data_IF_296153773349
#
_entry.id   IF_296153773349
#
_cell.length_a   1.000
_cell.length_b   1.000
_cell.length_c   1.000
_cell.angle_alpha   90.00
_cell.angle_beta   90.00
_cell.angle_gamma   90.00
#
_symmetry.space_group_name_H-M   'P 1'
#
loop_
_entity.id
_entity.type
_entity.pdbx_description
1 polymer ?
#
# COMPACT_ATOMS: atom_id res chain seq x y z
N UNK A 1 1.19 -9.54 46.43
CA UNK A 1 1.72 -10.60 46.04
C UNK A 1 2.99 -11.19 46.17
N UNK A 2 4.42 -11.78 46.07
CA UNK A 2 5.61 -11.44 45.96
C UNK A 2 5.84 -11.45 44.56
N UNK A 3 4.90 -12.46 43.88
CA UNK A 3 5.03 -12.40 42.07
C UNK A 3 4.26 -10.97 41.80
N UNK A 4 3.98 -10.43 42.20
CA UNK A 4 3.56 -8.99 41.65
C UNK A 4 5.12 -8.31 41.77
N UNK A 5 5.39 -8.59 42.49
CA UNK A 5 6.35 -7.59 42.69
C UNK A 5 7.59 -7.48 42.03
N UNK A 6 7.93 -9.45 41.91
CA UNK A 6 8.57 -9.79 41.11
C UNK A 6 8.97 -9.16 39.61
N UNK A 7 7.22 -9.28 39.55
CA UNK A 7 6.71 -8.60 37.90
C UNK A 7 7.27 -7.23 37.58
N UNK A 8 6.94 -6.16 38.47
CA UNK A 8 7.50 -4.87 38.71
C UNK A 8 8.62 -4.74 38.06
N UNK A 9 9.57 -5.85 39.11
CA UNK A 9 11.41 -5.27 38.93
C UNK A 9 11.14 -6.07 37.75
N UNK A 10 10.63 -7.12 36.87
CA UNK A 10 10.89 -7.38 35.47
C UNK A 10 10.91 -6.41 34.63
N UNK A 11 9.80 -5.86 34.59
CA UNK A 11 9.34 -4.55 33.58
C UNK A 11 10.42 -3.31 33.89
N UNK A 12 10.63 -3.11 35.00
CA UNK A 12 11.53 -1.69 35.50
C UNK A 12 12.82 -2.22 34.68
N UNK A 13 13.16 -3.45 34.60
CA UNK A 13 14.52 -3.74 34.09
C UNK A 13 14.38 -3.99 32.59
N UNK A 14 13.55 -3.64 31.77
CA UNK A 14 13.15 -3.90 30.37
C UNK A 14 12.86 -4.99 29.98
N UNK A 15 11.92 -6.05 30.33
CA UNK A 15 11.78 -7.34 29.95
C UNK A 15 10.35 -7.39 29.89
N UNK A 16 9.85 -7.95 29.20
CA UNK A 16 8.87 -8.74 29.00
C UNK A 16 8.40 -9.74 29.87
N UNK A 17 7.37 -9.31 30.93
CA UNK A 17 6.88 -10.34 32.13
C UNK A 17 6.09 -10.93 31.72
N UNK A 18 6.02 -12.53 31.45
CA UNK A 18 5.05 -13.46 31.41
C UNK A 18 4.49 -13.74 32.56
N UNK A 19 3.04 -13.32 32.83
CA UNK A 19 2.42 -13.19 33.87
C UNK A 19 0.88 -14.11 33.70
N UNK A 20 0.42 -14.87 33.56
CA UNK A 20 -0.69 -15.62 33.94
C UNK A 20 -2.14 -15.05 33.97
N UNK A 21 -3.05 -14.84 33.43
CA UNK A 21 -4.30 -13.94 32.86
C UNK A 21 -5.06 -14.20 34.39
N UNK A 22 -5.16 -13.03 35.09
CA UNK A 22 -5.72 -12.93 36.13
C UNK A 22 -4.68 -13.12 37.61
N UNK A 23 -3.56 -12.53 37.46
CA UNK A 23 -2.51 -12.60 38.20
C UNK A 23 -2.27 -10.92 38.81
N UNK A 24 -2.81 -10.53 37.96
CA UNK A 24 -3.32 -8.94 38.28
C UNK A 24 -2.07 -7.82 37.75
N UNK A 25 -1.89 -8.54 36.58
CA UNK A 25 -0.83 -7.25 35.54
C UNK A 25 -0.99 -5.73 35.80
N UNK A 26 -2.30 -5.53 35.45
CA UNK A 26 -2.71 -3.87 35.53
C UNK A 26 -2.19 -3.26 36.93
N UNK A 27 -2.57 -3.85 38.23
CA UNK A 27 -1.83 -3.30 39.23
C UNK A 27 -0.72 -3.65 39.36
N UNK A 28 0.35 -4.39 38.41
CA UNK A 28 1.96 -4.97 38.70
C UNK A 28 2.61 -3.40 37.93
N UNK A 29 2.07 -3.56 36.57
CA UNK A 29 2.59 -2.02 36.04
C UNK A 29 2.84 -0.71 36.68
N UNK A 30 1.72 -0.91 37.56
CA UNK A 30 1.48 0.43 38.13
C UNK A 30 3.23 0.57 39.46
N UNK A 31 3.96 -0.16 39.70
CA UNK A 31 5.26 0.03 40.43
C UNK A 31 6.30 0.38 39.32
N UNK A 32 6.53 -0.38 38.06
CA UNK A 32 7.99 0.16 37.40
C UNK A 32 7.10 1.55 36.73
N UNK A 33 5.89 1.81 36.67
CA UNK A 33 4.98 3.33 36.30
C UNK A 33 5.39 4.65 37.04
N UNK A 34 5.62 4.25 38.60
CA UNK A 34 5.75 5.34 39.75
C UNK A 34 7.08 5.58 39.20
N UNK A 35 7.56 4.72 39.39
CA UNK A 35 9.02 4.74 39.85
C UNK A 35 10.17 5.53 38.44
N UNK A 36 9.27 5.15 37.52
CA UNK A 36 10.23 5.81 35.94
C UNK A 36 9.18 7.16 35.95
N UNK A 37 8.14 7.46 36.36
CA UNK A 37 7.78 8.71 36.27
C UNK A 37 8.22 9.57 37.23
N UNK A 38 9.22 8.98 38.08
CA UNK A 38 9.49 10.16 39.14
C UNK A 38 11.03 10.83 38.27
N UNK A 39 11.32 10.97 37.31
CA UNK A 39 12.19 10.98 36.73
C UNK A 39 11.78 12.45 35.58
N UNK A 40 10.65 12.18 35.53
CA UNK A 40 9.82 13.70 34.76
C UNK A 40 9.96 13.55 33.32
N UNK A 41 10.18 12.26 32.57
CA UNK A 41 10.81 12.15 31.37
C UNK A 41 9.17 11.69 30.47
N UNK A 42 8.56 11.11 31.13
CA UNK A 42 7.11 10.15 30.99
C UNK A 42 7.16 8.95 30.46
N UNK A 43 5.88 8.26 30.75
CA UNK A 43 5.75 7.00 31.09
C UNK A 43 4.69 6.72 30.41
N UNK A 44 4.65 5.56 29.37
CA UNK A 44 3.64 5.39 28.24
C UNK A 44 3.34 4.03 28.68
N UNK A 45 2.06 3.78 29.14
CA UNK A 45 1.51 2.61 28.94
C UNK A 45 0.49 2.15 27.91
N UNK A 46 0.36 1.26 27.68
CA UNK A 46 0.11 1.02 25.73
C UNK A 46 -0.73 -0.15 26.02
N UNK A 47 -2.06 0.02 25.33
CA UNK A 47 -3.26 -1.50 25.33
C UNK A 47 -3.29 -1.22 23.86
N UNK A 48 -4.45 -3.06 23.57
CA UNK A 48 -4.07 -3.04 22.29
C UNK A 48 -6.33 -2.35 21.64
N UNK A 49 -6.71 -1.62 22.65
CA UNK A 49 -8.04 -1.00 22.47
C UNK A 49 -8.29 0.36 23.14
N UNK A 50 -8.60 1.18 22.90
CA UNK A 50 -9.17 2.24 23.41
C UNK A 50 -10.36 2.06 25.06
N UNK A 51 -11.11 1.27 25.00
CA UNK A 51 -11.26 0.65 25.94
C UNK A 51 -10.91 0.28 27.23
N UNK A 52 -9.64 -0.69 27.23
CA UNK A 52 -8.39 -1.25 28.12
C UNK A 52 -7.90 0.22 28.75
N UNK A 53 -7.44 1.18 27.20
CA UNK A 53 -6.62 2.09 28.12
C UNK A 53 -7.70 3.75 28.68
N UNK A 54 -8.97 3.69 28.42
CA UNK A 54 -9.82 4.72 29.00
C UNK A 54 -10.05 3.95 30.87
N UNK A 55 -10.03 2.07 31.03
CA UNK A 55 -10.30 1.84 31.73
C UNK A 55 -9.50 1.65 33.13
N UNK A 56 -8.05 1.88 32.26
CA UNK A 56 -6.92 1.10 32.88
C UNK A 56 -6.63 2.45 33.73
N UNK A 57 -6.68 3.67 32.63
CA UNK A 57 -6.11 4.87 33.17
C UNK A 57 -6.48 5.42 34.56
N UNK A 58 -8.31 5.40 34.25
CA UNK A 58 -9.35 5.58 35.10
C UNK A 58 -9.40 5.15 36.42
N UNK A 59 -8.79 3.84 36.40
CA UNK A 59 -8.77 2.58 37.07
C UNK A 59 -7.64 2.61 38.53
N UNK A 60 -6.39 2.93 37.61
CA UNK A 60 -4.96 3.43 38.49
C UNK A 60 -4.75 4.61 38.85
N UNK A 61 -5.01 5.59 37.85
CA UNK A 61 -4.95 7.38 38.22
C UNK A 61 -4.83 7.66 39.64
N UNK A 62 -5.77 7.24 40.76
CA UNK A 62 -6.06 7.49 41.78
C UNK A 62 -4.47 7.05 42.69
N UNK A 63 -3.87 6.04 42.56
CA UNK A 63 -2.59 5.47 43.13
C UNK A 63 -1.57 6.44 42.96
N UNK A 64 -1.45 6.89 41.74
CA UNK A 64 -0.72 8.04 40.86
C UNK A 64 -0.87 9.30 41.67
N UNK A 65 -2.31 9.99 41.26
CA UNK A 65 -2.61 11.34 42.10
C UNK A 65 -2.11 11.57 43.64
N UNK A 66 -2.47 10.40 44.58
CA UNK A 66 -2.28 10.56 45.66
C UNK A 66 -0.83 10.50 46.10
N UNK A 67 0.26 10.41 45.22
CA UNK A 67 1.17 10.80 44.94
C UNK A 67 1.85 11.58 44.55
N UNK A 68 0.78 12.84 44.10
CA UNK A 68 1.33 13.96 43.01
C UNK A 68 1.81 13.61 41.88
N UNK A 69 1.35 12.37 41.40
CA UNK A 69 1.98 11.66 39.55
C UNK A 69 0.98 12.16 38.79
N UNK A 70 0.93 12.82 37.32
CA UNK A 70 -0.44 13.26 36.95
C UNK A 70 -0.46 12.03 36.01
N UNK A 71 -1.33 11.63 35.69
CA UNK A 71 -2.06 10.73 34.69
C UNK A 71 -2.99 11.11 33.35
N UNK A 72 -2.77 10.74 32.64
CA UNK A 72 -3.39 11.23 31.20
C UNK A 72 -3.66 10.14 30.31
N UNK A 73 -4.83 10.15 29.14
CA UNK A 73 -5.24 8.81 28.35
C UNK A 73 -5.63 10.00 27.04
N UNK A 74 -4.91 9.25 25.85
CA UNK A 74 -4.90 10.17 24.83
C UNK A 74 -6.30 9.81 24.15
N UNK A 75 -6.68 8.32 24.44
CA UNK A 75 -7.68 8.11 23.67
C UNK A 75 -9.26 8.96 24.11
N UNK A 76 -9.29 10.03 25.39
CA UNK A 76 -10.16 10.64 25.51
C UNK A 76 -9.95 11.81 25.04
N UNK A 77 -8.95 12.32 24.13
CA UNK A 77 -8.62 13.55 23.52
C UNK A 77 -8.76 13.56 21.98
N UNK A 78 -8.94 14.44 21.62
CA UNK A 78 -8.79 14.91 19.85
C UNK A 78 -7.67 14.73 19.13
N UNK A 79 -7.24 14.00 17.73
CA UNK A 79 -5.93 14.24 17.54
C UNK A 79 -5.53 15.53 17.46
N UNK A 80 -4.44 16.03 17.14
CA UNK A 80 -3.65 17.12 17.21
C UNK A 80 -4.40 18.29 18.14
N UNK A 81 -5.09 18.24 19.41
CA UNK A 81 -5.37 18.81 20.17
C UNK A 81 -4.74 19.38 21.22
N UNK A 82 -4.86 20.80 21.93
CA UNK A 82 -4.04 20.94 23.22
C UNK A 82 -4.51 20.21 24.51
N UNK A 83 -5.23 19.29 24.67
CA UNK A 83 -5.60 18.24 25.58
C UNK A 83 -4.78 17.21 25.36
N UNK A 84 -4.58 16.91 24.08
CA UNK A 84 -3.74 15.78 24.04
C UNK A 84 -2.41 16.01 23.91
N UNK A 85 -2.16 17.01 24.08
CA UNK A 85 -0.80 17.71 24.00
C UNK A 85 -0.41 17.68 25.67
N UNK A 86 -1.63 18.02 26.22
CA UNK A 86 -1.59 18.22 27.59
C UNK A 86 -1.03 16.44 28.61
N UNK A 87 -1.86 15.46 27.51
CA UNK A 87 -1.93 14.49 27.69
C UNK A 87 -0.57 13.77 27.90
N UNK A 88 0.20 13.86 26.68
CA UNK A 88 1.71 13.51 26.42
C UNK A 88 2.51 14.15 27.76
N UNK A 89 2.36 15.46 27.86
CA UNK A 89 2.97 15.89 29.10
C UNK A 89 2.14 15.64 30.62
N UNK A 90 1.99 14.29 30.51
CA UNK A 90 1.49 14.16 31.75
C UNK A 90 2.56 12.86 32.23
N UNK A 91 3.00 12.76 33.35
CA UNK A 91 4.03 11.76 33.91
C UNK A 91 3.53 10.55 33.49
N UNK A 92 2.16 9.89 33.28
CA UNK A 92 1.79 8.71 33.00
C UNK A 92 1.11 8.92 31.66
N UNK A 93 1.32 8.22 30.80
CA UNK A 93 0.19 8.24 29.61
C UNK A 93 -0.31 7.02 29.09
N UNK A 94 -1.63 6.86 29.20
CA UNK A 94 -2.37 5.86 28.56
C UNK A 94 -2.67 5.89 27.53
N UNK A 95 -2.57 4.84 26.37
CA UNK A 95 -3.11 5.34 25.13
C UNK A 95 -3.15 3.68 24.33
N UNK A 96 -3.73 3.48 23.08
CA UNK A 96 -3.60 2.33 22.25
C UNK A 96 -2.47 2.48 21.33
N UNK A 97 -1.86 1.10 21.20
CA UNK A 97 -0.71 0.87 20.50
C UNK A 97 -1.44 1.70 19.16
N UNK A 98 -1.98 1.93 18.38
CA UNK A 98 -2.07 2.89 16.78
C UNK A 98 -2.55 4.30 17.18
N UNK A 99 -2.59 4.43 17.87
CA UNK A 99 -2.62 6.22 18.21
C UNK A 99 -1.64 6.56 18.55
N UNK A 100 -0.58 6.41 19.76
CA UNK A 100 0.47 6.16 19.77
C UNK A 100 1.34 6.70 18.21
N UNK A 101 1.00 5.69 17.77
CA UNK A 101 1.72 5.53 16.16
C UNK A 101 1.47 6.80 15.21
N UNK A 102 -0.10 6.56 15.01
CA UNK A 102 -0.97 7.78 14.75
C UNK A 102 -0.52 8.98 14.80
N UNK A 103 -0.08 9.56 16.16
CA UNK A 103 0.74 10.86 16.56
C UNK A 103 1.40 11.07 16.09
N UNK A 104 2.87 10.01 16.13
CA UNK A 104 4.36 10.00 16.08
C UNK A 104 4.02 10.53 13.77
N UNK A 105 3.09 9.76 13.63
CA UNK A 105 2.58 9.97 12.01
C UNK A 105 2.76 11.59 11.82
N UNK A 106 1.60 11.91 12.99
CA UNK A 106 0.96 13.20 12.63
C UNK A 106 2.14 14.42 12.92
N UNK A 107 2.92 14.23 14.38
CA UNK A 107 4.03 15.07 14.12
C UNK A 107 5.32 15.07 13.38
N UNK A 108 5.25 14.34 12.85
CA UNK A 108 6.11 14.37 11.28
C UNK A 108 5.66 15.00 10.10
N UNK A 109 4.68 14.94 10.33
CA UNK A 109 3.67 16.63 9.26
C UNK A 109 3.86 17.44 9.81
N UNK A 110 4.05 18.18 11.18
CA UNK A 110 3.41 19.00 11.90
C UNK A 110 4.71 20.48 11.16
N UNK A 111 4.27 21.50 10.69
CA UNK A 111 5.34 22.58 9.96
C UNK A 111 5.99 23.38 11.13
N UNK A 112 5.49 23.05 12.22
CA UNK A 112 5.84 23.84 13.51
C UNK A 112 6.66 23.16 14.83
N UNK A 113 7.67 23.30 15.56
CA UNK A 113 7.99 22.38 16.61
C UNK A 113 7.04 22.47 17.48
N UNK A 114 6.16 23.71 17.32
CA UNK A 114 5.30 24.16 18.50
C UNK A 114 3.83 23.01 17.90
N UNK A 115 3.52 22.93 17.64
CA UNK A 115 3.13 21.81 17.00
C UNK A 115 2.71 20.05 17.19
N UNK A 116 4.00 19.67 17.59
CA UNK A 116 4.16 18.74 17.79
C UNK A 116 3.72 18.15 19.44
N UNK A 117 2.75 17.23 19.65
CA UNK A 117 2.09 16.54 20.44
C UNK A 117 2.90 15.83 21.78
N UNK A 118 3.72 14.82 20.60
CA UNK A 118 4.56 14.27 21.69
C UNK A 118 5.80 14.56 21.99
N UNK A 119 6.23 13.61 23.45
CA UNK A 119 7.69 13.97 23.75
C UNK A 119 8.53 13.41 23.60
N UNK A 120 10.44 13.00 23.63
CA UNK A 120 11.10 12.54 23.47
C UNK A 120 10.44 10.88 24.05
N UNK A 121 10.54 10.00 23.34
CA UNK A 121 10.31 8.21 23.93
C UNK A 121 11.45 8.06 24.92
N UNK A 122 10.43 7.83 25.91
CA UNK A 122 11.30 7.80 27.62
C UNK A 122 11.34 6.09 27.87
N UNK A 123 10.04 5.86 28.70
CA UNK A 123 9.55 4.34 28.57
C UNK A 123 8.36 3.89 28.40
N UNK A 124 8.17 2.93 27.54
CA UNK A 124 6.94 2.15 27.51
C UNK A 124 6.83 0.90 27.82
N UNK A 125 5.74 0.44 28.48
CA UNK A 125 5.63 -1.04 29.07
C UNK A 125 4.03 -0.82 28.05
N UNK A 126 4.38 -2.09 27.17
CA UNK A 126 3.12 -3.18 26.57
C UNK A 126 2.63 -3.86 26.97
N UNK A 127 1.29 -3.48 26.99
CA UNK A 127 -0.02 -4.69 27.62
C UNK A 127 -0.42 -5.78 26.48
N UNK A 128 -0.26 -6.99 26.63
CA UNK A 128 -0.67 -7.96 25.78
C UNK A 128 0.53 -8.22 24.28
N UNK A 129 1.57 -7.98 24.88
CA UNK A 129 3.29 -7.71 24.32
C UNK A 129 3.07 -8.17 22.77
N UNK A 130 2.82 -9.44 23.32
CA UNK A 130 2.98 -10.21 21.94
C UNK A 130 1.91 -10.23 21.10
N UNK A 131 0.97 -10.08 21.16
CA UNK A 131 -0.17 -9.18 20.36
C UNK A 131 0.60 -7.86 19.08
N UNK A 132 1.22 -7.07 20.15
CA UNK A 132 1.54 -5.69 19.73
C UNK A 132 2.77 -5.62 19.06
N UNK A 133 3.55 -6.22 19.65
CA UNK A 133 5.12 -6.32 19.19
C UNK A 133 5.23 -7.47 18.24
N UNK A 134 4.34 -8.45 18.48
CA UNK A 134 4.75 -9.67 16.91
C UNK A 134 3.61 -9.57 16.05
N UNK A 135 2.54 -9.84 16.51
CA UNK A 135 1.24 -10.20 15.76
C UNK A 135 1.35 -9.42 14.73
N UNK A 136 0.98 -7.92 15.56
CA UNK A 136 0.23 -6.31 14.79
C UNK A 136 1.37 -5.81 14.62
N UNK A 137 2.83 -6.28 14.72
CA UNK A 137 3.80 -5.25 14.51
C UNK A 137 4.22 -4.79 13.09
N UNK A 138 4.15 -5.97 12.50
CA UNK A 138 4.42 -5.58 11.02
C UNK A 138 3.62 -5.25 9.79
N UNK A 139 2.11 -4.88 10.55
CA UNK A 139 1.25 -3.72 9.66
C UNK A 139 1.57 -2.82 9.61
N UNK A 140 1.61 -1.52 8.91
CA UNK A 140 1.56 -0.64 8.34
C UNK A 140 1.04 0.61 9.16
N UNK A 141 1.15 1.43 9.90
CA UNK A 141 0.37 3.01 9.69
C UNK A 141 0.70 3.77 8.95
N UNK A 142 -0.60 4.11 8.45
CA UNK A 142 -0.46 4.94 6.95
C UNK A 142 -1.21 6.13 7.35
N UNK A 143 -0.65 7.00 7.08
CA UNK A 143 -1.55 8.18 6.55
C UNK A 143 -1.53 8.75 5.29
N UNK A 144 -2.55 8.99 4.70
CA UNK A 144 -2.79 9.17 3.32
C UNK A 144 -4.21 10.58 3.01
N UNK A 145 -3.97 11.54 1.68
CA UNK A 145 -4.42 12.18 2.12
C UNK A 145 -5.01 12.59 0.42
N UNK A 146 -6.01 13.46 -0.49
CA UNK A 146 -5.92 13.27 -1.28
C UNK A 146 -5.10 14.26 -1.82
N UNK A 147 -4.86 14.14 -3.63
CA UNK A 147 -3.47 15.12 -3.90
C UNK A 147 -4.09 16.43 -4.55
N UNK A 148 -3.66 17.33 -4.46
CA UNK A 148 -4.35 18.43 -4.57
C UNK A 148 -4.48 18.78 -5.97
N UNK A 149 -3.80 18.46 -6.98
CA UNK A 149 -4.02 18.96 -8.44
C UNK A 149 -4.93 17.27 -8.69
N UNK A 150 -5.74 16.15 -8.17
CA UNK A 150 -6.20 14.61 -8.33
C UNK A 150 -7.10 14.93 -9.11
N UNK A 151 -7.95 15.82 -9.59
CA UNK A 151 -9.16 15.86 -10.05
C UNK A 151 -9.05 16.52 -11.69
N UNK A 152 -7.26 16.71 -11.90
CA UNK A 152 -7.34 17.13 -13.72
C UNK A 152 -6.98 15.24 -14.04
N UNK A 153 -7.40 14.76 -14.29
CA UNK A 153 -7.40 13.60 -14.73
C UNK A 153 -8.40 13.17 -16.11
N UNK A 154 -7.75 12.60 -17.39
CA UNK A 154 -8.50 12.73 -18.64
C UNK A 154 -9.24 11.47 -18.72
N UNK A 155 -9.51 10.90 -17.99
CA UNK A 155 -10.03 9.43 -17.24
C UNK A 155 -11.23 9.58 -18.20
N UNK A 156 -12.28 10.41 -18.22
CA UNK A 156 -13.32 10.27 -18.95
C UNK A 156 -13.65 10.58 -20.18
N UNK A 157 -12.35 11.42 -20.54
CA UNK A 157 -12.28 11.64 -21.76
C UNK A 157 -11.75 10.74 -22.48
N UNK A 158 -10.60 9.94 -22.49
CA UNK A 158 -9.75 8.77 -23.14
C UNK A 158 -10.22 7.44 -22.72
N UNK A 159 -11.39 7.49 -22.11
CA UNK A 159 -12.23 5.76 -22.15
C UNK A 159 -12.79 5.78 -23.24
N UNK A 160 -13.84 6.43 -24.48
CA UNK A 160 -13.84 5.93 -25.49
C UNK A 160 -12.62 5.68 -26.16
N UNK A 161 -11.89 6.10 -26.37
CA UNK A 161 -10.47 5.75 -27.28
C UNK A 161 -10.00 4.07 -27.11
N UNK A 162 -10.21 4.07 -25.96
CA UNK A 162 -9.77 2.96 -25.18
C UNK A 162 -10.54 1.96 -24.86
N UNK A 163 -11.76 2.01 -25.04
CA UNK A 163 -12.76 1.08 -25.38
C UNK A 163 -12.76 0.62 -26.77
N UNK A 164 -12.55 1.66 -27.34
CA UNK A 164 -12.76 1.53 -29.09
C UNK A 164 -11.42 0.55 -29.37
N UNK A 165 -10.27 0.35 -29.16
CA UNK A 165 -9.11 0.07 -29.54
C UNK A 165 -9.19 -1.37 -28.83
N UNK A 166 -9.82 -1.12 -27.34
CA UNK A 166 -9.90 -2.86 -26.59
C UNK A 166 -10.72 -3.90 -27.78
N UNK A 167 -12.17 -3.35 -27.94
CA UNK A 167 -13.13 -4.24 -28.77
C UNK A 167 -12.78 -4.49 -30.15
N UNK A 168 -11.68 -3.85 -31.21
CA UNK A 168 -11.32 -4.00 -32.36
C UNK A 168 -9.86 -5.15 -32.11
N UNK A 169 -9.18 -4.92 -31.12
CA UNK A 169 -8.03 -6.01 -30.33
C UNK A 169 -8.96 -7.20 -30.28
N UNK A 170 -10.31 -7.32 -29.47
CA UNK A 170 -10.85 -8.25 -29.29
C UNK A 170 -11.77 -9.24 -30.01
N UNK A 171 -12.37 -8.41 -31.27
CA UNK A 171 -12.78 -8.82 -32.50
C UNK A 171 -11.27 -9.48 -33.32
N UNK A 172 -10.95 -8.89 -33.77
CA UNK A 172 -9.13 -9.43 -34.47
C UNK A 172 -9.10 -10.69 -34.04
N UNK A 173 -8.43 -10.46 -32.62
CA UNK A 173 -7.67 -11.93 -31.78
C UNK A 173 -9.33 -12.83 -32.12
N UNK A 174 -10.20 -12.69 -31.91
CA UNK A 174 -11.09 -13.88 -31.77
C UNK A 174 -11.07 -14.48 -33.34
N UNK A 175 -11.15 -14.43 -34.62
CA UNK A 175 -10.76 -14.82 -35.45
C UNK A 175 -9.31 -15.53 -35.35
N UNK A 176 -8.23 -14.90 -34.72
CA UNK A 176 -6.66 -15.45 -34.86
C UNK A 176 -6.91 -17.02 -34.11
N UNK A 177 -7.99 -16.87 -33.22
CA UNK A 177 -7.55 -17.68 -31.88
C UNK A 177 -8.32 -18.81 -33.15
N UNK A 178 -9.79 -18.82 -33.28
CA UNK A 178 -10.25 -19.96 -34.43
C UNK A 178 -9.42 -20.14 -35.39
N UNK A 179 -8.52 -19.50 -35.86
CA UNK A 179 -7.77 -19.78 -37.00
C UNK A 179 -6.50 -20.88 -36.36
N UNK A 180 -5.94 -20.67 -34.79
CA UNK A 180 -4.94 -21.19 -33.99
C UNK A 180 -6.31 -22.62 -34.02
N UNK A 181 -6.61 -22.70 -33.42
CA UNK A 181 -7.62 -23.98 -33.25
C UNK A 181 -7.68 -24.54 -34.64
N UNK A 182 -8.00 -24.34 -35.58
CA UNK A 182 -8.16 -25.18 -36.70
C UNK A 182 -6.76 -25.40 -37.26
N UNK A 183 -5.65 -24.80 -37.05
CA UNK A 183 -4.10 -25.18 -37.52
C UNK A 183 -3.69 -26.50 -36.74
N UNK A 184 -4.24 -26.30 -35.27
CA UNK A 184 -3.33 -27.05 -34.26
C UNK A 184 -4.45 -28.44 -34.23
N UNK A 185 -5.35 -28.73 -34.74
CA UNK A 185 -6.10 -29.55 -35.02
C UNK A 185 -5.76 -30.17 -35.96
N UNK A 186 -5.64 -29.88 -36.92
CA UNK A 186 -4.39 -30.56 -38.62
C UNK A 186 -3.14 -30.86 -38.14
N UNK A 187 -2.78 -30.32 -37.38
CA UNK A 187 -1.15 -31.10 -36.84
C UNK A 187 -0.28 -30.05 -37.32
N UNK A 188 -0.72 -28.82 -37.76
CA UNK A 188 0.59 -27.65 -37.54
C UNK A 188 0.83 -26.71 -36.80
N UNK A 189 1.47 -27.29 -36.32
CA UNK A 189 1.32 -26.89 -34.76
C UNK A 189 2.34 -25.41 -34.38
N UNK A 190 3.21 -25.47 -35.61
CA UNK A 190 4.44 -24.09 -35.83
C UNK A 190 3.23 -22.62 -36.18
N UNK A 191 2.45 -22.78 -37.24
CA UNK A 191 1.58 -21.73 -37.46
C UNK A 191 0.66 -21.57 -36.43
N UNK A 192 0.07 -22.51 -36.23
CA UNK A 192 -0.67 -22.84 -34.72
C UNK A 192 -0.27 -22.39 -33.80
N UNK A 193 0.21 -22.55 -33.33
CA UNK A 193 1.18 -22.27 -32.23
C UNK A 193 1.67 -20.55 -32.17
N UNK A 194 2.08 -19.95 -33.32
CA UNK A 194 2.33 -18.65 -33.67
C UNK A 194 1.07 -18.00 -33.38
N UNK A 195 0.15 -18.36 -33.90
CA UNK A 195 -1.28 -17.75 -33.98
C UNK A 195 -1.85 -17.56 -32.34
N UNK A 196 -1.40 -18.89 -31.41
CA UNK A 196 -1.58 -18.94 -30.47
C UNK A 196 -1.60 -18.01 -29.53
N UNK A 197 0.06 -17.87 -29.72
CA UNK A 197 1.25 -17.10 -29.12
C UNK A 197 0.21 -15.50 -29.01
N UNK A 198 0.23 -15.77 -30.09
CA UNK A 198 -0.06 -13.88 -30.58
C UNK A 198 -1.45 -13.65 -29.84
N UNK A 199 -2.21 -14.91 -29.72
CA UNK A 199 -3.77 -14.62 -29.17
C UNK A 199 -3.59 -14.05 -27.38
N UNK A 200 -2.85 -14.90 -27.06
CA UNK A 200 -2.01 -15.06 -25.81
C UNK A 200 -1.44 -13.53 -24.99
N UNK A 201 -0.83 -13.21 -25.93
CA UNK A 201 -0.29 -11.61 -25.97
C UNK A 201 -1.17 -10.53 -25.50
N UNK A 202 -2.24 -10.51 -26.90
CA UNK A 202 -2.96 -9.89 -26.96
C UNK A 202 -4.46 -10.09 -25.71
N UNK A 203 -4.73 -10.76 -25.24
CA UNK A 203 -6.17 -11.03 -24.34
C UNK A 203 -5.68 -12.56 -23.87
N UNK A 204 -5.30 -12.29 -22.94
CA UNK A 204 -4.33 -13.77 -21.90
C UNK A 204 -5.96 -14.11 -21.19
N UNK A 205 -6.92 -13.17 -20.62
CA UNK A 205 -7.98 -13.61 -19.71
C UNK A 205 -9.08 -13.74 -20.70
N UNK A 206 -9.24 -13.90 -21.55
CA UNK A 206 -10.03 -14.22 -22.98
C UNK A 206 -10.65 -15.79 -22.21
N UNK A 207 -12.40 -15.74 -22.10
CA UNK A 207 -12.03 -17.36 -21.95
C UNK A 207 -12.49 -18.37 -22.63
N UNK A 208 -12.36 -17.75 -23.99
CA UNK A 208 -12.22 -19.03 -24.83
C UNK A 208 -10.81 -19.60 -25.07
N UNK A 209 -9.84 -18.64 -24.92
CA UNK A 209 -8.33 -18.77 -25.15
C UNK A 209 -8.13 -20.05 -23.56
N UNK A 210 -9.05 -19.60 -22.65
CA UNK A 210 -8.45 -19.91 -21.25
C UNK A 210 -8.94 -21.79 -21.59
N UNK A 211 -10.52 -21.53 -21.87
CA UNK A 211 -10.75 -23.00 -22.27
C UNK A 211 -10.24 -24.24 -23.02
N UNK A 212 -9.56 -23.44 -24.42
CA UNK A 212 -8.63 -24.03 -25.31
C UNK A 212 -7.06 -24.52 -24.34
N UNK A 213 -6.91 -23.44 -23.51
CA UNK A 213 -5.37 -24.10 -23.01
C UNK A 213 -5.74 -25.06 -22.43
N UNK A 214 -6.78 -25.08 -21.16
CA UNK A 214 -7.39 -26.63 -20.81
C UNK A 214 -6.95 -27.98 -21.91
N UNK A 215 -7.32 -27.90 -22.72
CA UNK A 215 -7.07 -29.39 -24.11
C UNK A 215 -5.73 -29.25 -23.54
N UNK A 216 -5.71 -30.67 -23.84
CA UNK A 216 -4.25 -31.94 -23.92
C UNK A 216 -3.48 -31.44 -24.68
N UNK A 217 -2.37 -30.90 -24.59
CA UNK A 217 -0.92 -30.78 -25.50
C UNK A 217 -1.01 -29.39 -25.69
N UNK A 218 -1.96 -28.83 -25.76
CA UNK A 218 -2.43 -27.19 -26.04
C UNK A 218 -1.34 -26.23 -25.63
N UNK A 219 -1.38 -26.20 -23.92
CA UNK A 219 -0.44 -25.31 -23.39
C UNK A 219 0.82 -25.97 -22.91
N UNK A 220 1.48 -26.92 -23.54
CA UNK A 220 2.15 -27.34 -24.14
C UNK A 220 3.22 -26.55 -25.76
N UNK A 221 2.11 -26.57 -26.63
CA UNK A 221 2.61 -26.09 -27.87
C UNK A 221 2.93 -24.57 -27.53
N UNK A 222 2.09 -23.62 -26.73
CA UNK A 222 1.93 -22.41 -26.16
C UNK A 222 3.63 -21.98 -25.67
N UNK A 223 3.70 -23.03 -24.39
CA UNK A 223 5.04 -22.58 -23.64
C UNK A 223 6.52 -23.16 -25.33
N UNK A 224 6.42 -23.36 -25.65
CA UNK A 224 7.24 -24.58 -26.67
C UNK A 224 7.72 -22.92 -27.61
N UNK A 225 6.35 -22.50 -28.05
CA UNK A 225 6.45 -21.53 -29.52
C UNK A 225 6.75 -20.58 -28.06
N UNK A 226 6.89 -20.04 -26.99
CA UNK A 226 7.16 -18.86 -25.93
C UNK A 226 8.73 -18.71 -26.26
N UNK A 227 9.21 -20.02 -25.87
CA UNK A 227 10.48 -19.95 -25.37
C UNK A 227 11.29 -19.78 -27.06
N UNK A 228 10.78 -20.12 -28.33
CA UNK A 228 11.14 -20.26 -29.52
C UNK A 228 11.53 -19.07 -29.58
N UNK A 229 10.59 -18.33 -29.42
CA UNK A 229 10.29 -16.82 -30.17
C UNK A 229 11.08 -15.74 -28.85
N UNK A 230 11.28 -16.32 -27.41
CA UNK A 230 11.82 -15.06 -26.05
C UNK A 230 13.84 -15.72 -26.63
N UNK A 231 13.74 -16.41 -27.20
CA UNK A 231 15.42 -17.02 -27.60
C UNK A 231 16.33 -15.79 -27.95
N UNK A 232 17.85 -15.83 -28.31
CA UNK A 232 18.22 -14.56 -28.26
C UNK A 232 17.97 -13.35 -27.89
N UNK A 233 17.48 -12.85 -27.00
CA UNK A 233 16.48 -11.90 -26.78
C UNK A 233 15.49 -11.24 -26.97
N UNK A 234 14.42 -12.20 -27.12
CA UNK A 234 13.51 -11.03 -27.67
C UNK A 234 13.34 -11.34 -29.08
N UNK A 235 14.14 -11.31 -29.89
CA UNK A 235 14.53 -10.77 -31.56
C UNK A 235 13.36 -10.70 -32.34
N UNK A 236 13.13 -11.68 -32.27
CA UNK A 236 11.97 -12.55 -32.95
C UNK A 236 10.56 -12.06 -32.71
N UNK A 237 10.61 -12.16 -31.39
CA UNK A 237 8.51 -11.57 -30.56
C UNK A 237 8.05 -10.40 -31.39
N UNK A 238 8.99 -9.49 -31.86
CA UNK A 238 8.14 -8.47 -32.82
C UNK A 238 7.82 -8.90 -33.91
N UNK A 239 7.71 -9.63 -34.31
CA UNK A 239 6.57 -10.82 -35.12
C UNK A 239 5.38 -11.25 -34.87
N UNK A 240 5.35 -11.45 -33.57
CA UNK A 240 3.76 -11.94 -33.12
C UNK A 240 3.23 -10.86 -32.69
N UNK A 241 3.66 -9.61 -32.41
CA UNK A 241 3.14 -8.52 -31.81
C UNK A 241 2.81 -7.62 -33.01
N UNK A 242 3.28 -7.75 -34.10
CA UNK A 242 3.19 -6.75 -35.10
C UNK A 242 1.71 -6.48 -35.54
N UNK A 243 1.09 -7.46 -35.61
CA UNK A 243 -0.63 -7.03 -35.91
C UNK A 243 -1.20 -6.94 -34.45
N UNK A 244 -0.93 -6.56 -33.21
CA UNK A 244 -1.41 -6.21 -31.98
C UNK A 244 -1.56 -4.63 -32.13
N UNK A 245 -2.69 -4.09 -31.66
CA UNK A 245 -2.60 -2.50 -30.83
C UNK A 245 -2.19 -2.60 -29.55
N UNK A 246 -2.07 -3.65 -28.70
CA UNK A 246 -1.10 -3.46 -27.41
C UNK A 246 -0.79 -5.66 -27.22
N UNK A 247 0.37 -5.29 -26.31
CA UNK A 247 1.03 -6.32 -25.61
C UNK A 247 0.44 -6.33 -24.02
N UNK A 248 0.30 -7.66 -23.72
CA UNK A 248 0.22 -7.95 -22.17
C UNK A 248 0.59 -8.45 -21.77
N UNK A 249 1.43 -8.19 -20.61
CA UNK A 249 2.86 -9.24 -20.03
C UNK A 249 1.77 -9.57 -18.76
N UNK A 250 0.79 -10.56 -19.21
CA UNK A 250 -0.03 -11.05 -17.44
C UNK A 250 0.85 -11.09 -16.29
N UNK A 251 2.13 -11.36 -16.37
CA UNK A 251 3.62 -11.92 -15.33
C UNK A 251 3.76 -10.83 -14.58
N UNK A 252 3.81 -9.49 -14.96
CA UNK A 252 4.14 -8.25 -14.94
C UNK A 252 2.99 -7.26 -14.73
N UNK A 253 2.15 -7.31 -14.94
CA UNK A 253 0.92 -6.60 -15.20
C UNK A 253 0.88 -5.38 -15.88
N UNK A 254 1.70 -5.71 -17.05
CA UNK A 254 2.40 -4.66 -17.58
C UNK A 254 1.06 -4.57 -18.95
N UNK A 255 0.86 -3.57 -19.73
CA UNK A 255 0.77 -3.19 -21.10
C UNK A 255 1.50 -2.34 -21.63
N UNK A 256 1.88 -2.79 -23.16
CA UNK A 256 2.22 -1.65 -23.83
C UNK A 256 1.59 -1.34 -25.00
N UNK A 257 1.90 -0.47 -25.41
CA UNK A 257 0.83 -0.51 -27.02
C UNK A 257 2.23 0.05 -28.12
N UNK A 258 1.44 -0.74 -29.08
CA UNK A 258 2.64 -0.90 -29.90
C UNK A 258 2.48 0.43 -31.26
N UNK A 259 3.07 0.19 -32.22
CA UNK A 259 3.20 1.35 -32.75
C UNK A 259 1.91 1.79 -33.43
N UNK A 260 1.46 0.25 -33.92
CA UNK A 260 0.22 0.42 -34.80
C UNK A 260 -1.23 0.71 -33.52
N UNK A 261 -1.27 0.66 -32.10
CA UNK A 261 -2.00 0.85 -31.22
C UNK A 261 -1.67 2.66 -31.10
N UNK A 262 -0.62 3.19 -31.20
CA UNK A 262 -0.26 4.80 -30.36
C UNK A 262 -0.84 5.37 -31.65
N UNK A 263 -0.61 5.06 -33.44
CA UNK A 263 -1.30 5.47 -34.01
C UNK A 263 -2.73 5.45 -34.55
N UNK A 264 -3.54 4.36 -34.15
CA UNK A 264 -4.94 4.49 -33.73
C UNK A 264 -5.37 5.38 -32.78
N UNK A 265 -5.00 5.41 -31.73
CA UNK A 265 -5.21 6.08 -30.66
C UNK A 265 -5.20 7.54 -30.71
N UNK A 266 -3.97 7.65 -31.71
CA UNK A 266 -3.25 9.68 -31.66
C UNK A 266 -4.81 10.43 -32.81
N UNK A 267 -4.92 9.36 -33.95
CA UNK A 267 -5.92 9.97 -35.06
C UNK A 267 -5.33 11.03 -35.87
N UNK A 268 -5.65 11.25 -37.16
CA UNK A 268 -4.96 12.14 -37.93
C UNK A 268 -4.84 13.31 -37.49
N UNK A 269 -5.54 13.67 -36.50
CA UNK A 269 -6.00 15.32 -36.38
C UNK A 269 -4.58 15.66 -35.30
N UNK A 270 -3.99 14.66 -34.49
CA UNK A 270 -2.67 14.78 -33.06
C UNK A 270 -1.71 13.36 -33.48
N UNK A 271 -1.18 13.43 -34.55
CA UNK A 271 -0.27 12.27 -34.51
C UNK A 271 0.36 12.20 -33.03
N UNK A 272 0.85 13.20 -32.58
CA UNK A 272 1.83 13.47 -31.10
C UNK A 272 0.91 13.24 -29.86
N UNK A 273 -0.60 13.24 -30.15
CA UNK A 273 -0.93 12.93 -28.62
C UNK A 273 -0.85 12.15 -27.44
N UNK A 274 0.42 10.76 -27.95
CA UNK A 274 0.52 9.84 -27.32
C UNK A 274 1.84 9.73 -27.62
N UNK A 275 2.95 10.84 -28.20
CA UNK A 275 4.07 10.81 -28.29
C UNK A 275 5.03 11.88 -27.35
N UNK A 276 5.51 11.18 -26.29
CA UNK A 276 6.40 11.93 -25.56
C UNK A 276 7.34 12.65 -26.25
N UNK A 277 7.55 14.06 -26.09
CA UNK A 277 8.51 14.85 -26.71
C UNK A 277 10.22 14.55 -25.94
N UNK A 278 10.96 14.47 -27.11
CA UNK A 278 12.36 14.17 -26.65
C UNK A 278 13.24 15.33 -25.93
N UNK A 279 12.80 14.78 -24.19
CA UNK A 279 13.13 16.83 -24.03
C UNK A 279 14.48 17.07 -24.21
N UNK A 280 15.38 16.66 -23.88
CA UNK A 280 17.04 16.48 -24.78
C UNK A 280 17.41 16.94 -25.73
N UNK A 281 16.90 16.75 -26.63
CA UNK A 281 16.86 17.29 -28.29
C UNK A 281 15.77 18.13 -28.02
N UNK A 282 15.13 18.66 -27.84
CA UNK A 282 14.29 19.87 -27.82
C UNK A 282 14.67 21.15 -27.24
N UNK A 283 15.66 20.59 -25.84
CA UNK A 283 16.22 21.60 -25.05
C UNK A 283 17.32 22.24 -25.61
N UNK A 284 18.24 21.00 -26.11
CA UNK A 284 18.80 21.70 -27.00
C UNK A 284 19.04 22.37 -28.51
N UNK A 285 17.62 21.89 -29.09
CA UNK A 285 17.08 23.37 -29.99
C UNK A 285 16.63 24.39 -29.53
N UNK A 286 16.20 24.91 -28.46
CA UNK A 286 16.18 25.97 -27.80
C UNK A 286 17.32 26.73 -26.93
N UNK A 287 18.14 26.19 -27.06
CA UNK A 287 19.81 26.62 -26.49
C UNK A 287 20.45 26.92 -27.50
N UNK A 288 20.20 25.98 -29.22
CA UNK A 288 20.63 26.37 -30.03
C UNK A 288 20.05 27.92 -30.81
N UNK A 289 19.09 28.18 -30.43
CA UNK A 289 18.69 29.57 -30.48
C UNK A 289 18.73 31.08 -30.00
N UNK A 290 19.82 32.07 -31.14
CA UNK A 290 19.99 32.98 -30.68
C UNK A 290 18.57 33.75 -29.67
N UNK A 291 18.32 33.30 -28.44
CA UNK A 291 17.47 33.93 -27.97
C UNK A 291 17.77 34.76 -26.19
N UNK A 292 16.91 35.57 -26.39
CA UNK A 292 17.22 36.72 -24.68
C UNK A 292 17.08 35.32 -24.00
N UNK A 293 17.46 35.26 -22.56
CA UNK A 293 17.38 34.18 -21.25
C UNK A 293 15.79 34.22 -20.48
N UNK A 294 15.54 35.59 -21.00
CA UNK A 294 14.07 35.47 -20.63
C UNK A 294 13.12 34.26 -21.58
N UNK A 295 13.19 34.50 -23.01
CA UNK A 295 12.16 33.78 -23.68
C UNK A 295 13.06 32.47 -23.50
N UNK A 296 14.37 31.82 -23.56
CA UNK A 296 14.90 30.73 -23.20
C UNK A 296 14.18 30.15 -21.93
N UNK A 297 13.75 31.10 -20.83
CA UNK A 297 13.25 30.21 -19.64
C UNK A 297 11.81 30.07 -20.13
N UNK A 298 11.11 31.22 -20.35
CA UNK A 298 9.50 30.85 -20.67
C UNK A 298 9.54 29.27 -22.02
N UNK A 299 10.71 29.44 -22.85
CA UNK A 299 9.93 28.13 -23.88
C UNK A 299 10.46 26.82 -22.96
N UNK A 300 11.55 26.80 -22.41
CA UNK A 300 11.90 25.52 -21.46
C UNK A 300 10.29 25.77 -20.29
N UNK A 301 10.08 26.26 -19.98
CA UNK A 301 9.16 25.94 -18.93
C UNK A 301 7.48 25.56 -20.04
N UNK A 302 7.49 25.88 -20.85
CA UNK A 302 6.16 25.51 -21.81
C UNK A 302 6.59 23.71 -21.96
N UNK A 303 7.69 23.73 -22.47
CA UNK A 303 8.31 22.03 -23.26
C UNK A 303 8.12 21.42 -21.47
N UNK A 304 8.56 21.63 -20.38
CA UNK A 304 8.00 20.99 -19.52
C UNK A 304 6.70 20.64 -19.14
N UNK A 305 5.91 21.92 -18.99
CA UNK A 305 4.68 21.81 -19.09
C UNK A 305 3.89 20.80 -19.86
N UNK A 306 4.07 20.65 -21.25
CA UNK A 306 3.51 19.58 -22.41
C UNK A 306 3.96 18.72 -22.09
N UNK A 307 5.01 18.27 -21.44
CA UNK A 307 5.91 16.77 -20.69
C UNK A 307 4.75 16.31 -19.67
N UNK A 308 4.76 17.01 -18.93
CA UNK A 308 3.82 16.73 -17.73
C UNK A 308 2.89 16.46 -18.14
N UNK A 309 1.99 17.41 -19.07
CA UNK A 309 0.73 16.98 -19.60
C UNK A 309 0.52 15.47 -20.30
N UNK A 310 1.51 15.43 -21.33
CA UNK A 310 1.66 14.23 -22.39
C UNK A 310 1.90 13.12 -21.33
N UNK A 311 2.87 13.04 -20.65
CA UNK A 311 3.11 12.05 -19.75
C UNK A 311 2.05 11.16 -18.38
N UNK A 312 1.36 12.39 -18.08
CA UNK A 312 0.13 11.86 -17.24
C UNK A 312 -1.05 11.58 -18.76
N UNK A 313 -1.57 11.71 -19.26
CA UNK A 313 -2.14 11.54 -20.76
C UNK A 313 -1.98 9.96 -21.04
N UNK A 314 -0.97 9.62 -21.37
CA UNK A 314 -0.03 8.38 -21.22
C UNK A 314 -0.58 7.63 -19.87
N UNK A 315 -0.08 7.98 -18.54
CA UNK A 315 -0.03 7.26 -17.61
C UNK A 315 -1.66 6.76 -17.52
N UNK A 316 -2.69 7.80 -17.62
CA UNK A 316 -4.25 7.68 -17.67
C UNK A 316 -4.62 6.45 -18.73
N UNK A 317 -3.88 6.43 -19.90
CA UNK A 317 -4.26 5.66 -21.02
C UNK A 317 -4.09 3.89 -20.53
N UNK A 318 -2.18 4.19 -19.93
CA UNK A 318 -1.96 2.91 -19.47
C UNK A 318 -2.74 2.19 -18.64
N UNK A 319 -3.53 3.14 -17.17
CA UNK A 319 -3.99 2.51 -16.44
C UNK A 319 -5.48 2.55 -16.74
N UNK A 320 -6.26 2.97 -18.13
CA UNK A 320 -7.29 2.56 -18.74
C UNK A 320 -7.32 1.28 -19.26
N UNK A 321 -6.33 0.91 -20.08
CA UNK A 321 -5.96 -0.29 -20.81
C UNK A 321 -5.83 -1.50 -19.85
N UNK A 322 -4.79 -1.48 -18.55
CA UNK A 322 -5.26 -2.37 -17.43
C UNK A 322 -6.75 -2.59 -17.17
N UNK A 323 -7.37 -1.38 -16.37
CA UNK A 323 -8.56 -1.63 -15.77
C UNK A 323 -9.83 -2.55 -17.29
N UNK A 324 -9.31 -2.30 -18.42
CA UNK A 324 -10.49 -3.05 -19.32
C UNK A 324 -9.72 -4.57 -19.46
N UNK A 325 -8.50 -4.61 -20.10
CA UNK A 325 -7.80 -5.94 -20.38
C UNK A 325 -7.55 -7.06 -19.25
N UNK A 326 -7.40 -6.57 -17.62
CA UNK A 326 -6.47 -7.01 -16.62
C UNK A 326 -7.32 -7.84 -15.80
N UNK A 327 -8.73 -6.71 -15.24
CA UNK A 327 -9.43 -6.34 -13.97
C UNK A 327 -11.10 -6.79 -14.76
N UNK A 328 -11.51 -7.50 -14.10
CA UNK A 328 -12.93 -8.35 -14.54
C UNK A 328 -13.68 -8.27 -13.11
N UNK A 329 -14.93 -7.11 -13.42
CA UNK A 329 -16.16 -7.06 -12.52
C UNK A 329 -16.71 -8.23 -12.17
N UNK A 330 -17.26 -8.79 -10.46
CA UNK A 330 -17.32 -9.91 -9.64
C UNK A 330 -16.28 -10.89 -9.89
N UNK A 331 -14.65 -10.63 -10.09
CA UNK A 331 -13.47 -11.51 -9.97
C UNK A 331 -12.68 -10.70 -9.05
N UNK A 332 -12.01 -9.44 -9.33
CA UNK A 332 -11.15 -8.46 -8.75
C UNK A 332 -11.95 -7.56 -7.94
N UNK A 333 -13.22 -7.12 -8.53
CA UNK A 333 -13.56 -5.96 -7.83
C UNK A 333 -15.34 -5.71 -8.07
N UNK A 334 -15.67 -5.24 -7.08
CA UNK A 334 -17.49 -5.52 -7.10
C UNK A 334 -17.83 -3.70 -7.44
N UNK A 335 -19.27 -3.57 -7.94
CA UNK A 335 -19.41 -2.01 -7.57
C UNK A 335 -20.82 -2.14 -6.63
N UNK A 336 -20.65 -1.48 -5.90
CA UNK A 336 -21.84 -1.58 -5.02
C UNK A 336 -21.91 0.11 -4.28
N UNK A 337 -23.09 0.42 -4.12
CA UNK A 337 -23.15 1.83 -3.44
C UNK A 337 -22.90 2.54 -4.47
N UNK A 338 -22.93 2.84 -5.66
CA UNK A 338 -21.77 3.95 -6.83
C UNK A 338 -20.20 4.07 -6.69
N UNK A 339 -19.74 2.82 -5.74
CA UNK A 339 -18.46 2.58 -5.18
C UNK A 339 -17.62 1.28 -5.78
N UNK A 340 -16.45 1.53 -6.47
CA UNK A 340 -15.77 0.13 -6.58
C UNK A 340 -14.94 -0.29 -5.73
N UNK A 341 -15.52 -1.42 -4.95
CA UNK A 341 -14.70 -2.21 -4.00
C UNK A 341 -13.69 -3.52 -4.71
N UNK A 342 -12.66 -3.75 -4.09
CA UNK A 342 -12.03 -4.70 -4.38
C UNK A 342 -11.77 -5.95 -3.22
N UNK A 343 -12.15 -7.02 -4.40
CA UNK A 343 -12.18 -8.24 -3.93
C UNK A 343 -10.56 -8.61 -3.62
N UNK A 344 -10.77 -10.10 -2.48
CA UNK A 344 -9.65 -10.56 -2.36
C UNK A 344 -9.78 -12.06 -3.28
N UNK A 345 -9.29 -11.94 -4.37
CA UNK A 345 -8.88 -13.24 -5.20
C UNK A 345 -8.97 -14.91 -4.15
N UNK A 346 -8.37 -14.85 -3.52
CA UNK A 346 -8.36 -16.10 -2.33
C UNK A 346 -9.13 -16.30 -1.49
N UNK A 347 -10.03 -15.20 -0.96
CA UNK A 347 -10.86 -15.44 0.34
C UNK A 347 -11.99 -14.92 -0.63
N UNK A 348 -12.42 -14.30 -1.46
CA UNK A 348 -13.53 -13.65 -2.15
C UNK A 348 -14.27 -12.64 -1.29
N UNK A 349 -13.65 -12.33 -0.36
CA UNK A 349 -14.20 -11.52 0.84
C UNK A 349 -13.31 -9.40 -0.21
N UNK A 350 -14.75 -9.01 -0.01
CA UNK A 350 -14.50 -6.95 -0.03
C UNK A 350 -13.40 -6.31 0.90
N UNK A 351 -12.67 -6.03 0.67
CA UNK A 351 -11.55 -5.22 1.11
C UNK A 351 -11.58 -4.37 1.54
N UNK A 352 -12.72 -3.53 2.36
CA UNK A 352 -13.37 -1.92 2.46
C UNK A 352 -12.54 -1.04 3.20
N UNK A 353 -12.51 0.19 2.15
CA UNK A 353 -11.68 1.28 2.42
C UNK A 353 -10.33 0.93 1.33
N UNK A 354 -9.59 -0.01 1.01
CA UNK A 354 -8.60 -0.44 -0.07
C UNK A 354 -8.97 0.01 -1.63
N UNK A 355 -8.03 0.61 -1.61
CA UNK A 355 -7.79 1.36 -3.30
C UNK A 355 -6.79 0.70 -3.90
N UNK A 356 -6.81 0.51 -5.14
CA UNK A 356 -5.54 0.03 -6.82
C UNK A 356 -4.94 1.43 -6.32
N UNK A 357 -3.68 1.40 -6.23
CA UNK A 357 -2.47 2.35 -6.75
C UNK A 357 -2.65 3.28 -7.93
N UNK A 358 -1.34 3.80 -8.08
CA UNK A 358 -1.64 4.80 -9.14
C UNK A 358 -2.31 4.95 -10.29
N UNK A 359 -3.74 5.02 -9.73
CA UNK A 359 -4.64 5.66 -10.72
C UNK A 359 -5.59 4.82 -11.36
N UNK A 360 -5.24 3.30 -11.13
CA UNK A 360 -5.63 1.77 -11.44
C UNK A 360 -6.89 2.37 -11.00
N UNK A 361 -7.76 2.84 -9.67
CA UNK A 361 -8.45 2.42 -9.02
C UNK A 361 -9.07 3.27 -9.67
N UNK A 362 -9.09 4.56 -10.30
CA UNK A 362 -9.61 5.96 -11.36
C UNK A 362 -10.35 5.44 -12.44
N UNK A 363 -9.13 4.39 -12.86
CA UNK A 363 -9.12 3.77 -14.59
C UNK A 363 -10.83 2.55 -14.06
N UNK A 364 -10.59 2.02 -13.22
CA UNK A 364 -11.64 0.87 -13.36
C UNK A 364 -13.28 1.80 -12.45
N UNK A 365 -13.29 2.73 -11.48
CA UNK A 365 -14.34 3.55 -11.49
C UNK A 365 -14.98 4.21 -12.83
N UNK A 366 -13.99 4.93 -13.79
CA UNK A 366 -14.20 5.02 -15.39
C UNK A 366 -14.77 4.19 -15.97
N UNK A 367 -14.51 3.19 -16.00
CA UNK A 367 -14.69 2.13 -16.72
C UNK A 367 -16.51 1.75 -16.07
N UNK A 368 -16.71 2.13 -14.98
CA UNK A 368 -17.80 1.25 -14.48
C UNK A 368 -18.90 2.53 -14.83
N UNK A 369 -18.42 3.42 -14.73
CA UNK A 369 -19.55 4.95 -14.98
C UNK A 369 -19.53 5.18 -13.48
N UNK A 370 -19.07 5.02 -12.84
CA UNK A 370 -19.32 5.22 -10.97
C UNK A 370 -18.47 6.48 -10.87
N UNK A 371 -18.75 7.31 -9.60
CA UNK A 371 -18.00 8.84 -9.49
C UNK A 371 -16.11 8.46 -9.12
N UNK A 372 -15.92 9.37 -10.06
CA UNK A 372 -13.98 9.08 -9.84
C UNK A 372 -13.87 9.95 -8.76
N UNK A 373 -13.28 9.42 -7.52
CA UNK A 373 -12.52 9.53 -6.33
C UNK A 373 -10.90 10.59 -6.50
N UNK A 374 -10.76 11.42 -5.85
CA UNK A 374 -9.28 11.86 -6.45
C UNK A 374 -8.53 10.76 -6.30
N UNK A 375 -7.57 11.09 -6.75
CA UNK A 375 -6.13 10.25 -6.20
C UNK A 375 -5.49 10.41 -4.67
N UNK A 376 -5.18 9.32 -4.05
CA UNK A 376 -4.77 9.54 -2.54
C UNK A 376 -3.27 9.63 -2.72
N UNK A 377 -2.23 10.20 -2.10
CA UNK A 377 -1.39 10.04 -1.53
C UNK A 377 -0.90 9.49 -0.23
N UNK A 378 0.30 8.70 -0.04
CA UNK A 378 0.80 8.24 1.12
C UNK A 378 1.92 9.52 1.78
N UNK A 379 1.06 10.42 2.78
CA UNK A 379 1.93 11.74 3.26
C UNK A 379 3.06 11.03 4.45
N UNK A 380 2.41 9.88 5.09
CA UNK A 380 3.41 9.34 6.30
C UNK A 380 3.12 7.52 5.96
N UNK A 381 3.96 6.92 6.60
CA UNK A 381 3.88 5.58 7.13
C UNK A 381 4.85 4.88 8.39
N UNK A 382 4.69 4.19 8.99
CA UNK A 382 5.55 3.36 10.15
C UNK A 382 5.16 2.01 10.35
N UNK A 383 5.41 1.26 10.60
CA UNK A 383 5.39 0.06 11.52
C UNK A 383 5.15 0.36 13.11
N UNK A 384 4.57 -0.49 13.92
CA UNK A 384 4.29 -0.31 14.98
C UNK A 384 5.71 -0.69 16.25
N UNK A 385 6.46 -1.53 15.27
CA UNK A 385 7.90 -2.37 15.05
C UNK A 385 8.94 -0.96 15.08
N UNK A 386 8.67 -0.48 14.00
CA UNK A 386 9.80 0.90 14.01
C UNK A 386 9.44 1.63 15.10
N UNK A 387 8.37 2.23 15.56
CA UNK A 387 7.59 2.88 16.19
C UNK A 387 8.10 2.69 17.61
N UNK A 388 7.91 1.06 18.37
CA UNK A 388 8.68 1.17 19.57
C UNK A 388 9.95 0.86 19.59
N UNK A 389 10.64 0.67 18.91
CA UNK A 389 12.20 0.43 18.74
C UNK A 389 12.30 2.09 18.95
N UNK A 390 11.82 3.44 19.12
CA UNK A 390 12.38 4.41 19.53
C UNK A 390 12.09 4.76 20.85
N UNK A 391 11.85 3.91 21.83
CA UNK A 391 11.83 4.52 23.01
C UNK A 391 13.14 3.84 23.29
N UNK A 392 13.77 5.01 24.57
CA UNK A 392 15.00 4.39 25.34
C UNK A 392 15.30 3.00 25.98
N UNK A 393 13.59 2.88 26.95
CA UNK A 393 13.37 2.21 27.76
C UNK A 393 12.18 0.82 27.18
N UNK A 394 11.90 0.09 26.59
CA UNK A 394 10.76 -0.76 26.63
C UNK A 394 10.20 -1.98 27.14
N UNK A 395 9.21 -2.34 27.88
CA UNK A 395 8.99 -3.43 28.74
C UNK A 395 7.62 -3.92 28.07
N UNK A 396 7.40 -5.26 28.50
CA UNK A 396 5.91 -5.66 28.03
C UNK A 396 5.30 -6.79 29.01
N UNK A 397 4.25 -6.49 28.96
CA UNK A 397 3.66 -8.24 30.02
C UNK A 397 2.39 -8.39 29.30
N UNK A 398 2.09 -9.85 29.09
CA UNK A 398 1.36 -10.91 28.51
C UNK A 398 1.08 -12.29 29.45
N UNK A 399 0.21 -12.44 28.81
CA UNK A 399 0.28 -14.22 30.10
C UNK A 399 1.10 -15.31 28.63
N UNK A 400 1.60 -14.95 27.30
CA UNK A 400 1.66 -16.24 26.52
C UNK A 400 2.94 -15.80 26.05
N UNK A 401 4.26 -14.71 26.40
CA UNK A 401 5.50 -14.60 25.81
C UNK A 401 6.47 -15.53 25.58
N UNK A 402 6.16 -16.95 26.24
CA UNK A 402 8.09 -17.27 25.97
C UNK A 402 7.76 -18.24 24.60
N UNK A 403 6.49 -18.42 24.18
CA UNK A 403 6.67 -18.85 22.74
C UNK A 403 7.18 -17.92 21.73
N UNK A 404 7.15 -16.31 22.03
CA UNK A 404 7.63 -15.87 21.04
C UNK A 404 9.01 -15.07 21.71
N UNK A 405 9.58 -15.47 22.84
CA UNK A 405 10.54 -14.71 23.21
C UNK A 405 11.85 -14.40 22.07
N UNK A 406 12.05 -15.43 21.26
CA UNK A 406 13.52 -15.34 20.28
C UNK A 406 13.05 -14.36 19.33
N UNK A 407 11.86 -14.38 18.94
CA UNK A 407 11.52 -12.82 18.43
C UNK A 407 11.42 -11.45 18.61
N UNK A 408 10.68 -11.44 20.22
CA UNK A 408 10.86 -10.88 21.11
C UNK A 408 12.25 -9.76 21.51
N UNK A 409 13.58 -10.97 21.43
CA UNK A 409 14.96 -10.75 21.60
C UNK A 409 15.82 -10.55 20.59
N UNK A 410 15.25 -11.04 19.36
CA UNK A 410 16.17 -10.63 18.08
C UNK A 410 15.43 -9.27 17.48
N UNK A 411 14.52 -8.62 17.86
CA UNK A 411 13.90 -7.55 17.04
C UNK A 411 14.23 -6.07 18.59
N UNK A 412 13.23 -6.39 19.92
CA UNK A 412 13.59 -5.50 20.68
C UNK A 412 14.76 -5.66 21.54
N UNK A 413 15.28 -6.66 21.69
CA UNK A 413 16.21 -6.83 22.62
C UNK A 413 15.42 -6.90 23.96
N UNK A 414 14.36 -7.56 23.95
CA UNK A 414 13.37 -7.76 25.44
C UNK A 414 13.40 -9.04 25.46
N UNK A 415 14.21 -9.30 26.72
CA UNK A 415 14.59 -10.63 27.37
C UNK A 415 12.97 -11.04 28.26
N UNK A 416 12.43 -12.56 27.90
CA UNK A 416 11.29 -12.75 28.54
C UNK A 416 11.39 -13.45 29.59
N UNK A 417 10.93 -12.94 31.35
CA UNK A 417 10.71 -13.64 32.34
C UNK A 417 9.58 -14.11 33.07
N UNK A 418 9.52 -15.80 32.85
CA UNK A 418 8.14 -16.26 33.98
C UNK A 418 8.31 -15.76 34.77
N UNK A 419 7.44 -15.34 34.99
CA UNK A 419 6.81 -15.24 36.51
C UNK A 419 6.02 -16.38 37.12
N UNK A 420 6.21 -17.06 38.06
CA UNK A 420 5.69 -17.91 38.97
C UNK A 420 4.27 -17.56 39.31
N UNK A 421 3.23 -18.53 39.49
CA UNK A 421 1.95 -18.23 39.61
C UNK A 421 2.11 -18.22 41.08
N UNK A 422 1.11 -17.39 41.96
CA UNK A 422 1.00 -17.08 43.29
C UNK A 422 -0.02 -18.58 43.30
N UNK A 423 -0.40 -19.66 42.98
CA UNK A 423 -1.61 -20.75 43.64
C UNK A 423 -0.25 -21.54 44.11
#
# INVERSE_FOLDING_TARGET
YDVQLVGGVALHQGKAAEMHTGEGKTLVATLPMYLNALAGNGVHLVTVNDYLAKRDSAWMAPIFEFHGISVDCIDYHQPNSEERKKAYNADITYGTNNEFGFDYLRDNMAHAPGDLVQRPHHYAIVDEVDSVLIDDARTPLIISGPVPEGDRHEFNELKPKIQDIVDVQKKYLTGVLAEAKRLIKEGDTKEGGFQLLRVYRGIPKNKALIKFLSEEGVKQILQKTENQYMSDNNREMPKIDAELYYVIDEKNNQIELSDKGVNFLSGEDDPDFFVMPEIGVEIAKIEGQELSTEKEAALKEILFRDYGVKSERIHTMNQLLKAYSLFEKDTQYVVMENKVMIVDEQTGRIMDGRRYSDGLHQAIEAKENVKIEAMTQTFATITLQNYFRMYKKLSGMTGTAVTEAGELWEIYKLDVVEIPTNR
#
